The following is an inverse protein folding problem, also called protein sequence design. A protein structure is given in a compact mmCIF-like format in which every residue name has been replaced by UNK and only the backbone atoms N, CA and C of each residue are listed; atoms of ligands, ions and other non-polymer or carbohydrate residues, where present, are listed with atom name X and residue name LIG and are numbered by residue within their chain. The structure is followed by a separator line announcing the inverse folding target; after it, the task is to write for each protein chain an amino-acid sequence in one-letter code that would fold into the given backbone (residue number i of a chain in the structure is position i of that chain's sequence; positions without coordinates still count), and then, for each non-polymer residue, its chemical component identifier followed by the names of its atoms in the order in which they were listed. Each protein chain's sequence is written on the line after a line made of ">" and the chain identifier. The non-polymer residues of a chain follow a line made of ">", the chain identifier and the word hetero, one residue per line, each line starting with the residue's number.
data_IF_222676073775
#
_entry.id   IF_222676073775
#
_cell.length_a   1.000
_cell.length_b   1.000
_cell.length_c   1.000
_cell.angle_alpha   90.00
_cell.angle_beta   90.00
_cell.angle_gamma   90.00
#
_symmetry.space_group_name_H-M   'P 1'
#
loop_
_entity.id
_entity.type
_entity.pdbx_description
1 polymer ?
#
# COMPACT_ATOMS: atom_id res chain seq x y z
N UNK A 1 20.70 -3.04 13.92
CA UNK A 1 19.40 -3.65 14.32
C UNK A 1 18.67 -2.16 14.08
N UNK A 2 17.85 -1.85 13.70
CA UNK A 2 16.53 -1.00 13.48
C UNK A 2 15.11 -1.33 14.02
N UNK A 3 15.20 -2.62 13.23
CA UNK A 3 13.79 -3.05 13.57
C UNK A 3 13.76 -4.85 13.43
N UNK A 4 12.60 -5.48 14.68
CA UNK A 4 12.42 -6.69 14.39
C UNK A 4 10.66 -6.63 14.10
N UNK A 5 10.96 -8.09 12.70
CA UNK A 5 9.25 -7.88 12.91
C UNK A 5 8.84 -9.42 12.54
N UNK A 6 7.23 -9.86 12.98
CA UNK A 6 7.40 -10.98 12.85
C UNK A 6 6.74 -11.72 11.76
N UNK A 7 7.19 -12.68 11.48
CA UNK A 7 6.83 -13.45 9.90
C UNK A 7 5.25 -14.33 10.22
N UNK A 8 3.85 -14.34 9.64
CA UNK A 8 3.06 -15.45 9.82
C UNK A 8 3.79 -16.38 9.91
N UNK A 9 4.37 -16.95 10.13
CA UNK A 9 5.09 -18.49 9.97
C UNK A 9 3.76 -19.59 9.98
N UNK A 10 4.17 -20.47 8.86
CA UNK A 10 3.09 -21.39 9.03
C UNK A 10 3.41 -22.72 9.70
N UNK A 11 4.80 -22.47 10.67
CA UNK A 11 5.01 -23.50 11.16
C UNK A 11 5.22 -23.44 12.83
N UNK A 12 4.30 -23.02 13.35
CA UNK A 12 4.08 -22.99 14.90
C UNK A 12 4.77 -21.80 15.88
N UNK A 13 6.30 -21.30 15.53
CA UNK A 13 6.92 -20.29 16.18
C UNK A 13 7.18 -19.28 15.43
N UNK A 14 6.56 -18.01 15.85
CA UNK A 14 6.78 -16.69 14.90
C UNK A 14 8.38 -16.66 14.95
N UNK A 15 8.51 -16.40 14.09
CA UNK A 15 10.29 -15.85 13.30
C UNK A 15 10.35 -14.45 13.25
N UNK A 16 11.59 -13.91 13.97
CA UNK A 16 11.89 -12.74 13.47
C UNK A 16 12.61 -12.27 12.65
N UNK A 17 12.34 -10.73 11.68
CA UNK A 17 13.11 -10.65 10.81
C UNK A 17 13.98 -9.26 11.47
N UNK A 18 15.30 -9.05 11.35
CA UNK A 18 16.17 -8.41 12.20
C UNK A 18 16.04 -7.61 10.31
N UNK A 19 15.94 -6.19 10.46
CA UNK A 19 15.97 -5.15 9.74
C UNK A 19 16.81 -4.14 10.20
N UNK A 20 18.26 -3.99 9.09
CA UNK A 20 18.85 -2.56 9.37
C UNK A 20 18.35 -1.57 9.37
N UNK A 21 18.79 -0.30 10.02
CA UNK A 21 18.73 0.99 9.46
C UNK A 21 19.06 1.11 7.99
N UNK A 22 20.07 0.56 7.32
CA UNK A 22 20.25 0.60 5.97
C UNK A 22 19.13 -0.32 4.86
N UNK A 23 18.55 -1.12 5.76
CA UNK A 23 17.69 -1.78 4.69
C UNK A 23 16.26 -1.09 4.44
N UNK A 24 16.26 -0.76 5.70
CA UNK A 24 14.77 0.43 5.82
C UNK A 24 15.22 1.58 5.29
N UNK A 25 16.49 2.52 5.14
CA UNK A 25 16.51 3.30 4.14
C UNK A 25 16.03 3.25 2.83
N UNK A 26 17.12 2.13 2.28
CA UNK A 26 17.29 1.47 1.06
C UNK A 26 15.74 1.30 0.64
N UNK A 27 14.75 0.86 1.39
CA UNK A 27 13.64 0.31 0.88
C UNK A 27 12.49 1.91 1.07
N UNK A 28 12.94 2.89 1.70
CA UNK A 28 11.87 3.97 1.54
C UNK A 28 12.45 4.50 0.61
N UNK A 29 13.22 4.87 0.10
CA UNK A 29 13.80 5.72 -1.25
C UNK A 29 13.60 4.84 -2.28
N UNK A 30 13.34 4.13 -2.54
CA UNK A 30 13.13 2.90 -3.57
C UNK A 30 11.26 3.76 -4.01
N UNK A 31 10.50 3.07 -2.40
CA UNK A 31 9.07 3.34 -2.74
C UNK A 31 9.10 4.90 -2.40
N UNK A 32 9.67 5.73 -2.26
CA UNK A 32 9.62 7.17 -2.60
C UNK A 32 9.43 7.37 -3.78
N UNK A 33 10.97 7.21 -4.82
CA UNK A 33 10.95 7.42 -5.81
C UNK A 33 9.53 6.37 -6.97
N UNK A 34 9.57 5.37 -6.65
CA UNK A 34 8.70 4.81 -7.94
C UNK A 34 7.19 5.13 -7.09
N UNK A 35 6.53 5.44 -6.05
CA UNK A 35 5.65 6.03 -5.79
C UNK A 35 5.28 7.86 -6.21
N UNK A 36 6.68 8.42 -6.15
CA UNK A 36 6.48 9.72 -6.47
C UNK A 36 5.94 10.55 -5.78
N UNK A 37 6.37 10.23 -3.96
CA UNK A 37 5.68 10.55 -2.97
C UNK A 37 6.43 12.26 -2.63
N UNK A 38 5.54 13.05 -1.93
CA UNK A 38 6.32 14.34 -1.61
C UNK A 38 5.24 14.59 -0.63
N UNK A 39 5.60 15.95 -0.03
CA UNK A 39 5.02 16.24 1.38
C UNK A 39 3.15 16.92 1.24
N UNK A 40 2.77 16.66 0.14
CA UNK A 40 2.09 16.61 0.07
C UNK A 40 0.46 16.05 0.08
N UNK A 41 1.02 14.61 0.34
CA UNK A 41 0.51 13.38 0.52
C UNK A 41 -0.08 13.17 2.08
N UNK A 42 -1.41 12.47 1.92
CA UNK A 42 -2.41 12.48 3.11
C UNK A 42 -2.40 11.01 3.44
N UNK A 43 -1.85 9.92 3.38
CA UNK A 43 -2.09 8.42 3.87
C UNK A 43 -2.99 8.47 5.06
N UNK A 44 -4.16 7.56 4.77
CA UNK A 44 -4.98 7.23 6.20
C UNK A 44 -4.60 6.07 6.41
N UNK A 45 -4.51 5.54 7.51
CA UNK A 45 -4.10 4.31 8.14
C UNK A 45 -5.07 3.19 7.96
N UNK A 46 -4.99 2.57 7.61
CA UNK A 46 -5.75 1.18 7.22
C UNK A 46 -5.38 -0.18 7.58
N UNK A 47 -4.09 -0.46 7.92
CA UNK A 47 -2.95 -1.67 8.06
C UNK A 47 -2.05 -1.29 9.66
N UNK A 48 -2.05 -2.37 10.07
CA UNK A 48 -1.51 -2.79 11.91
C UNK A 48 -0.06 -1.43 11.34
N UNK A 49 0.04 -0.72 12.62
CA UNK A 49 1.28 0.12 11.79
C UNK A 49 2.78 -1.02 12.38
N UNK A 50 2.28 -2.55 13.49
CA UNK A 50 3.51 -3.41 13.29
C UNK A 50 2.96 -4.65 12.57
N UNK A 51 2.92 -4.18 11.02
CA UNK A 51 2.85 -4.75 10.12
C UNK A 51 3.84 -4.38 9.24
N UNK A 52 4.64 -5.16 8.36
CA UNK A 52 5.76 -4.50 7.34
C UNK A 52 5.27 -3.39 6.56
N UNK A 53 4.01 -3.97 5.77
CA UNK A 53 3.42 -3.20 4.58
C UNK A 53 3.04 -1.80 5.44
N UNK A 54 2.35 -1.74 6.41
CA UNK A 54 1.82 -0.85 7.11
C UNK A 54 3.44 0.37 7.58
N UNK A 55 4.23 -0.46 8.57
CA UNK A 55 5.93 0.25 8.96
C UNK A 55 5.69 1.22 7.67
N UNK A 56 6.20 0.32 6.17
CA UNK A 56 6.98 0.95 4.91
C UNK A 56 5.91 2.30 4.63
N UNK A 57 4.86 2.38 4.99
CA UNK A 57 3.85 3.58 4.64
C UNK A 57 4.12 4.49 5.66
N UNK A 58 4.24 4.83 6.90
CA UNK A 58 5.34 5.55 7.92
C UNK A 58 6.02 5.71 7.35
N UNK A 59 7.06 4.86 7.35
CA UNK A 59 8.55 5.32 6.86
C UNK A 59 8.69 6.27 5.87
N UNK A 60 7.92 5.79 4.55
CA UNK A 60 8.32 6.53 3.54
C UNK A 60 7.43 8.08 3.30
N UNK A 61 6.14 8.12 4.17
CA UNK A 61 5.58 9.30 4.21
C UNK A 61 6.14 10.22 5.18
N UNK A 62 6.55 9.90 6.37
CA UNK A 62 7.58 10.66 7.37
C UNK A 62 8.65 11.23 6.26
N UNK A 63 9.37 10.52 5.83
CA UNK A 63 10.65 10.90 5.13
C UNK A 63 10.56 11.81 3.87
N UNK A 64 9.31 12.43 3.49
CA UNK A 64 9.17 13.34 2.53
C UNK A 64 8.13 14.26 3.29
N UNK A 65 8.34 14.57 4.67
CA UNK A 65 7.41 15.47 5.56
C UNK A 65 6.26 15.52 5.23
N UNK A 66 5.45 14.00 4.92
CA UNK A 66 3.78 13.87 4.95
C UNK A 66 2.69 13.94 5.77
N UNK A 67 2.08 14.43 6.04
CA UNK A 67 1.26 13.74 6.86
C UNK A 67 0.23 13.14 7.03
N UNK A 68 0.50 11.92 8.06
CA UNK A 68 -0.45 10.70 8.18
C UNK A 68 -1.16 10.37 8.89
N UNK A 69 -2.72 10.43 8.42
CA UNK A 69 -3.64 10.55 9.09
C UNK A 69 -4.06 8.93 9.86
N UNK A 70 -3.82 9.27 11.34
CA UNK A 70 -3.98 8.24 11.79
C UNK A 70 -5.22 7.67 12.06
N UNK A 71 -5.91 6.38 12.56
CA UNK A 71 -7.78 6.61 12.99
C UNK A 71 -7.60 4.80 13.47
N UNK A 72 -8.75 4.74 14.15
CA UNK A 72 -8.75 3.11 14.61
C UNK A 72 -10.16 2.88 13.98
N UNK A 73 -10.55 3.53 13.45
CA UNK A 73 -11.88 3.45 12.82
C UNK A 73 -11.32 2.13 11.22
N UNK A 74 -12.24 1.18 11.15
CA UNK A 74 -12.11 0.60 9.52
C UNK A 74 -12.95 1.11 8.82
N UNK A 75 -12.29 0.38 7.44
CA UNK A 75 -12.71 1.12 6.17
C UNK A 75 -14.26 0.21 6.10
N UNK A 76 -14.57 -0.42 6.51
CA UNK A 76 -16.33 -0.72 6.88
C UNK A 76 -17.32 0.37 7.72
N UNK A 77 -16.24 1.17 8.78
CA UNK A 77 -17.32 2.01 9.39
C UNK A 77 -17.53 3.40 8.56
N UNK A 78 -18.61 4.16 9.24
CA UNK A 78 -18.70 5.31 8.80
C UNK A 78 -17.75 6.41 8.87
N UNK A 79 -17.69 6.16 10.33
CA UNK A 79 -16.19 7.33 10.65
C UNK A 79 -15.09 7.18 10.09
N UNK A 80 -14.20 6.03 9.21
CA UNK A 80 -13.32 6.10 8.67
C UNK A 80 -13.75 7.25 7.37
N UNK A 81 -14.37 6.90 6.64
CA UNK A 81 -14.83 7.86 5.38
C UNK A 81 -15.26 9.02 5.54
N UNK A 82 -15.70 9.29 6.94
CA UNK A 82 -15.95 10.66 7.45
C UNK A 82 -14.88 11.67 7.81
N UNK A 83 -14.12 10.90 8.25
CA UNK A 83 -12.43 11.30 8.47
C UNK A 83 -12.02 11.43 7.13
N UNK A 84 -11.82 10.39 6.24
CA UNK A 84 -10.94 10.23 4.94
C UNK A 84 -11.35 11.43 4.30
N UNK A 85 -12.44 12.00 3.94
CA UNK A 85 -13.57 13.50 3.57
C UNK A 85 -12.78 14.76 4.12
N UNK A 86 -13.05 14.41 5.73
CA UNK A 86 -12.72 15.38 6.45
C UNK A 86 -11.12 16.00 6.07
N UNK A 87 -10.42 15.17 6.30
CA UNK A 87 -9.07 15.36 6.42
C UNK A 87 -8.40 15.32 4.57
N UNK A 88 -9.13 15.21 3.99
CA UNK A 88 -8.59 14.92 3.04
C UNK A 88 -8.22 14.05 2.57
N UNK A 89 -7.77 13.12 3.03
CA UNK A 89 -6.84 12.17 2.48
C UNK A 89 -6.84 11.65 0.96
N UNK A 90 -5.13 11.10 0.61
CA UNK A 90 -5.09 11.21 -0.81
C UNK A 90 -4.95 9.73 -0.92
N UNK A 91 -4.47 8.82 -0.27
CA UNK A 91 -4.08 7.87 -0.17
C UNK A 91 -4.26 6.82 0.85
N UNK A 92 -4.66 5.41 0.55
CA UNK A 92 -4.10 4.57 1.11
C UNK A 92 -3.68 2.54 0.59
N UNK A 93 -3.44 2.29 1.73
CA UNK A 93 -2.86 0.68 1.26
C UNK A 93 -4.21 -0.43 1.65
N UNK A 94 -4.00 -1.03 1.08
CA UNK A 94 -5.12 -2.34 1.33
C UNK A 94 -4.08 -4.33 0.80
N UNK A 95 -4.64 -4.89 1.65
CA UNK A 95 -4.51 -6.22 1.39
C UNK A 95 -5.51 -6.65 0.87
N UNK A 96 -5.48 -7.83 -0.40
CA UNK A 96 -6.91 -8.27 -0.70
C UNK A 96 -8.09 -8.11 -0.27
N UNK A 97 -8.35 -8.78 1.16
CA UNK A 97 -9.48 -8.44 1.74
C UNK A 97 -9.95 -7.18 2.05
N UNK A 98 -9.24 -6.37 1.85
CA UNK A 98 -9.28 -4.66 2.22
C UNK A 98 -10.14 -4.50 0.72
N UNK A 99 -9.88 -4.82 0.03
CA UNK A 99 -10.14 -4.10 -1.94
C UNK A 99 -11.86 -5.30 -2.01
N UNK A 100 -11.83 -6.89 -1.10
CA UNK A 100 -13.24 -7.17 -1.47
C UNK A 100 -13.87 -6.73 -0.66
N UNK A 101 -13.86 -6.30 0.39
CA UNK A 101 -14.72 -5.62 1.69
C UNK A 101 -14.96 -4.40 0.82
N UNK A 102 -14.22 -3.41 -0.21
CA UNK A 102 -14.91 -2.53 -0.81
C UNK A 102 -15.62 -2.34 -2.03
N UNK A 103 -15.33 -3.46 -2.94
CA UNK A 103 -16.47 -3.88 -3.44
C UNK A 103 -17.45 -3.91 -3.00
N UNK A 104 -17.85 -5.06 -1.96
CA UNK A 104 -18.92 -4.98 -1.57
C UNK A 104 -19.70 -4.08 -0.01
N UNK A 105 -18.60 -2.85 -0.17
CA UNK A 105 -19.63 -1.86 0.61
C UNK A 105 -19.61 -0.87 -0.95
N UNK A 106 -19.70 -1.15 -2.37
CA UNK A 106 -20.04 -0.47 -3.25
C UNK A 106 -19.60 1.07 -3.27
N UNK A 107 -17.91 0.58 -2.99
CA UNK A 107 -16.81 1.74 -3.30
C UNK A 107 -16.95 2.73 -3.77
N UNK A 108 -16.79 2.27 -5.81
CA UNK A 108 -16.67 2.59 -6.73
C UNK A 108 -18.31 3.46 -6.84
N UNK A 109 -19.23 4.16 -5.98
CA UNK A 109 -19.98 4.83 -6.22
C UNK A 109 -19.93 6.45 -5.12
N UNK A 110 -18.64 6.13 -4.52
CA UNK A 110 -18.21 6.71 -3.63
C UNK A 110 -17.56 8.29 -4.08
N UNK A 111 -17.94 9.26 -3.55
CA UNK A 111 -17.33 10.25 -3.94
C UNK A 111 -15.98 10.78 -3.01
N UNK A 112 -14.62 10.75 -3.58
CA UNK A 112 -13.40 10.84 -3.03
C UNK A 112 -12.26 11.63 -3.83
N UNK A 113 -12.64 13.10 -3.83
CA UNK A 113 -12.36 13.94 -4.88
C UNK A 113 -10.29 13.81 -4.72
N UNK A 114 -10.54 13.94 -3.35
CA UNK A 114 -8.79 14.02 -2.45
C UNK A 114 -7.94 12.78 -3.17
N UNK A 115 -8.83 11.30 -3.17
CA UNK A 115 -8.21 10.11 -3.34
C UNK A 115 -7.58 10.64 -5.01
N UNK A 116 -6.03 10.15 -4.77
CA UNK A 116 -5.06 9.87 -5.24
C UNK A 116 -4.45 8.92 -5.99
N UNK A 117 -4.07 8.00 -4.95
CA UNK A 117 -3.91 6.58 -5.32
C UNK A 117 -4.12 5.42 -3.87
N UNK A 118 -4.09 4.48 -4.62
CA UNK A 118 -4.34 3.12 -3.69
C UNK A 118 -3.09 2.04 -3.99
N UNK A 119 -2.73 1.22 -2.92
CA UNK A 119 -1.73 0.61 -3.24
C UNK A 119 -2.17 -0.85 -2.83
N UNK A 120 -2.14 -1.95 -3.50
CA UNK A 120 -2.31 -3.30 -2.94
C UNK A 120 -1.20 -4.10 -2.53
N UNK A 121 -0.68 -4.99 -1.51
CA UNK A 121 0.15 -5.85 -1.20
C UNK A 121 -0.14 -6.90 -0.51
N UNK A 122 0.70 -7.45 0.18
CA UNK A 122 0.20 -9.03 0.91
C UNK A 122 -0.35 -9.64 0.67
N UNK A 123 -0.68 -9.79 -0.82
CA UNK A 123 -1.15 -11.27 -1.22
C UNK A 123 -1.42 -10.93 -3.22
N UNK A 124 -2.16 -12.07 -3.38
CA UNK A 124 -2.90 -12.22 -4.89
C UNK A 124 -4.25 -11.78 -4.61
N UNK A 125 -4.15 -10.60 -5.38
CA UNK A 125 -5.92 -9.93 -5.14
C UNK A 125 -5.95 -11.08 -7.14
N UNK A 126 -7.42 -11.43 -7.02
CA UNK A 126 -8.24 -11.98 -7.95
C UNK A 126 -8.09 -10.90 -9.07
N UNK A 127 -7.39 -11.33 -10.34
CA UNK A 127 -7.56 -10.37 -11.68
C UNK A 127 -9.15 -9.76 -12.11
N UNK A 128 -9.61 -10.36 -11.59
CA UNK A 128 -10.85 -9.61 -11.89
C UNK A 128 -11.79 -8.36 -11.01
N UNK A 129 -11.12 -8.62 -9.79
CA UNK A 129 -11.02 -7.46 -8.68
C UNK A 129 -10.07 -6.75 -9.36
N UNK A 130 -8.82 -6.92 -9.79
CA UNK A 130 -6.98 -5.75 -10.07
C UNK A 130 -8.22 -5.28 -11.10
N UNK A 131 -8.80 -5.78 -12.13
CA UNK A 131 -9.04 -5.33 -13.37
C UNK A 131 -10.22 -3.72 -13.04
N UNK A 132 -11.37 -4.46 -12.34
CA UNK A 132 -12.34 -3.64 -12.05
C UNK A 132 -11.50 -2.23 -10.66
N UNK A 133 -10.88 -2.02 -9.97
CA UNK A 133 -9.92 -1.23 -9.63
C UNK A 133 -9.25 -0.55 -10.08
N UNK A 134 -8.42 -0.91 -11.19
CA UNK A 134 -7.67 -0.33 -12.27
C UNK A 134 -8.09 0.65 -13.34
N UNK A 135 -9.53 -0.40 -14.12
CA UNK A 135 -10.80 0.92 -14.41
C UNK A 135 -11.33 1.54 -14.16
N UNK A 136 -11.95 1.36 -12.77
CA UNK A 136 -12.46 3.06 -12.16
C UNK A 136 -11.09 4.10 -11.79
N UNK A 137 -9.67 3.66 -11.35
CA UNK A 137 -9.11 4.70 -11.20
C UNK A 137 -8.50 5.65 -12.52
N UNK A 138 -8.68 4.41 -13.89
CA UNK A 138 -8.10 5.02 -15.08
C UNK A 138 -9.26 6.24 -15.08
N UNK A 139 -10.71 5.84 -15.24
CA UNK A 139 -11.66 6.64 -15.63
C UNK A 139 -11.33 7.67 -14.61
N UNK A 140 -11.21 7.47 -13.18
CA UNK A 140 -11.14 8.76 -12.10
C UNK A 140 -9.98 9.54 -12.00
N UNK A 141 -9.25 9.30 -12.98
CA UNK A 141 -7.44 10.15 -12.99
C UNK A 141 -6.99 9.76 -11.72
N UNK A 142 -7.14 8.77 -10.88
CA UNK A 142 -6.61 8.08 -10.37
C UNK A 142 -5.11 7.08 -10.51
N UNK A 143 -4.39 6.81 -9.37
CA UNK A 143 -3.54 5.36 -9.27
C UNK A 143 -3.80 3.91 -8.17
N UNK A 144 -4.04 3.15 -9.19
CA UNK A 144 -4.24 2.11 -8.47
C UNK A 144 -2.91 0.99 -9.09
N UNK A 145 -2.06 0.84 -7.80
CA UNK A 145 -0.51 -0.05 -7.53
C UNK A 145 -0.26 -1.06 -6.98
N UNK A 146 -0.64 -2.71 -7.70
CA UNK A 146 -0.13 -3.58 -6.99
C UNK A 146 1.49 -3.54 -7.01
N UNK A 147 1.89 -4.10 -5.97
CA UNK A 147 3.16 -4.27 -5.58
C UNK A 147 3.31 -6.04 -4.85
N UNK A 148 4.68 -6.12 -4.54
CA UNK A 148 5.19 -7.71 -4.14
C UNK A 148 5.82 -6.90 -3.03
N UNK A 149 6.06 -7.79 -1.87
CA UNK A 149 6.79 -7.76 -1.12
C UNK A 149 7.01 -8.86 0.18
N UNK A 150 8.15 -9.10 0.78
CA UNK A 150 7.87 -9.66 2.45
C UNK A 150 8.68 -9.26 3.24
N UNK A 151 8.44 -9.68 4.68
CA UNK A 151 9.37 -9.24 5.18
C UNK A 151 10.31 -9.32 5.21
N UNK A 152 11.10 -10.24 4.73
CA UNK A 152 12.39 -10.92 4.75
C UNK A 152 13.12 -9.75 3.75
N UNK A 153 12.57 -9.63 3.00
CA UNK A 153 13.29 -8.32 1.99
C UNK A 153 12.83 -6.75 1.98
N UNK A 154 12.66 -6.89 3.32
CA UNK A 154 11.62 -4.86 4.37
C UNK A 154 10.69 -4.50 3.28
N UNK A 155 9.60 -5.06 3.25
CA UNK A 155 8.50 -4.58 2.61
C UNK A 155 8.55 -4.53 1.32
N UNK A 156 8.80 -4.03 0.33
CA UNK A 156 8.72 -4.06 -0.87
C UNK A 156 9.57 -4.58 -1.74
N UNK A 157 9.40 -5.61 -3.04
CA UNK A 157 10.13 -6.03 -3.91
C UNK A 157 10.32 -5.68 -5.11
N UNK A 158 8.43 -5.44 -5.57
CA UNK A 158 8.28 -4.99 -7.31
C UNK A 158 7.43 -4.22 -7.00
N UNK A 159 6.90 -3.94 -8.47
CA UNK A 159 5.44 -3.45 -8.14
C UNK A 159 5.15 -2.67 -9.35
N UNK A 160 3.81 -2.63 -10.28
CA UNK A 160 3.21 -3.22 -10.71
C UNK A 160 3.32 -1.28 -11.80
N UNK A 161 3.95 -0.86 -12.09
CA UNK A 161 3.72 0.33 -13.03
C UNK A 161 2.20 0.81 -13.50
N UNK A 162 1.68 1.34 -12.77
CA UNK A 162 0.31 1.97 -13.15
C UNK A 162 -0.81 2.26 -14.18
N UNK A 163 0.74 2.55 -14.94
CA UNK A 163 -0.13 3.00 -17.09
C UNK A 163 0.29 1.54 -17.50
N UNK A 164 0.82 0.26 -17.00
CA UNK A 164 0.72 -0.61 -17.33
C UNK A 164 -0.42 -2.19 -16.51
N UNK A 165 -1.11 -1.42 -15.53
CA UNK A 165 -1.83 -1.93 -14.57
C UNK A 165 -2.88 -3.15 -15.42
N UNK A 166 -3.46 -2.39 -16.31
CA UNK A 166 -4.62 -2.93 -17.22
C UNK A 166 -4.27 -3.71 -18.26
N UNK A 167 -2.77 -3.89 -18.63
CA UNK A 167 -2.24 -4.26 -19.77
C UNK A 167 -2.10 -5.94 -19.15
N UNK A 168 -1.28 -5.55 -17.88
CA UNK A 168 -0.34 -6.72 -16.81
C UNK A 168 -1.96 -7.34 -15.76
N UNK A 169 -2.95 -7.14 -16.14
CA UNK A 169 -3.58 -7.97 -14.19
C UNK A 169 -3.18 -9.20 -13.92
N UNK A 170 -3.27 -8.90 -12.94
CA UNK A 170 -2.65 -10.02 -11.83
C UNK A 170 -1.39 -9.91 -11.85
N UNK A 171 -0.36 -9.63 -12.57
CA UNK A 171 1.29 -9.20 -12.57
C UNK A 171 1.71 -8.75 -11.11
N UNK A 172 3.12 -9.16 -10.73
CA UNK A 172 3.34 -7.79 -9.40
C UNK A 172 4.58 -7.43 -10.48
N UNK A 173 4.50 -6.86 -11.63
CA UNK A 173 5.43 -5.46 -12.03
C UNK A 173 6.94 -6.06 -12.21
N UNK A 174 7.60 -5.09 -11.87
CA UNK A 174 9.14 -5.00 -12.49
C UNK A 174 9.97 -4.98 -10.80
N UNK A 175 10.97 -5.11 -10.69
CA UNK A 175 11.79 -4.58 -9.72
C UNK A 175 11.33 -3.30 -8.81
N UNK A 176 11.70 -2.90 -7.63
CA UNK A 176 11.33 -1.76 -7.25
C UNK A 176 13.44 -0.92 -7.86
N UNK A 177 13.23 0.39 -7.68
CA UNK A 177 14.63 1.23 -7.93
C UNK A 177 15.46 0.35 -6.89
N UNK A 178 16.74 0.25 -8.01
CA UNK A 178 17.98 -0.50 -6.91
C UNK A 178 18.10 -2.11 -6.91
N UNK A 179 16.53 -2.64 -7.19
CA UNK A 179 16.54 -4.52 -6.94
C UNK A 179 16.42 -4.74 -8.28
N UNK A 180 16.68 -6.01 -8.19
CA UNK A 180 16.89 -7.33 -9.28
C UNK A 180 16.33 -8.48 -8.88
N UNK A 181 15.61 -8.70 -10.15
CA UNK A 181 15.24 -10.71 -9.76
C UNK A 181 16.02 -11.12 -10.93
N UNK A 182 16.57 -11.84 -10.14
CA UNK A 182 17.34 -13.17 -10.98
C UNK A 182 16.54 -14.91 -10.60
#
# INVERSE_FOLDING_TARGET
>A
LGLLLTTSGSTGSPKFVRQSYRNIRANTDSIVEYLKLDETERPITTLPMNYTYGVSILNTHLDVGATILVTEHGIAQREFWDFFRRENATSFGGVPYTYEMLDRMRFFRMELPSLRTMTQAGGKLQKELHRKFVEWCLEKGKQFIVMYGQCEATARMAYLPWEKSLEKVGGIGIAIPGGQFR
#
